data_IF_615200030596
#
_entry.id   IF_615200030596
#
_cell.length_a   1.000
_cell.length_b   1.000
_cell.length_c   1.000
_cell.angle_alpha   90.00
_cell.angle_beta   90.00
_cell.angle_gamma   90.00
#
_symmetry.space_group_name_H-M   'P 1'
#
loop_
_entity.id
_entity.type
_entity.pdbx_description
1 polymer ?
#
# COMPACT_ATOMS: atom_id res chain seq x y z
N UNK A 1 22.96 -26.26 -16.58
CA UNK A 1 21.93 -26.45 -15.70
C UNK A 1 20.36 -26.71 -15.89
N UNK A 2 19.49 -27.38 -16.01
CA UNK A 2 18.47 -27.54 -16.21
C UNK A 2 17.21 -26.38 -16.42
N UNK A 3 16.87 -25.56 -16.93
CA UNK A 3 16.05 -24.77 -17.09
C UNK A 3 14.89 -24.50 -16.18
N UNK A 4 14.33 -25.66 -15.70
CA UNK A 4 13.69 -25.84 -15.01
C UNK A 4 14.43 -25.34 -13.75
N UNK A 5 15.22 -26.48 -13.36
CA UNK A 5 16.33 -25.63 -12.03
C UNK A 5 16.27 -24.49 -11.90
N UNK A 6 17.03 -23.75 -12.86
CA UNK A 6 17.19 -22.07 -13.01
C UNK A 6 15.89 -21.68 -12.11
N UNK A 7 14.64 -21.79 -12.83
CA UNK A 7 13.11 -21.21 -12.72
C UNK A 7 13.00 -21.30 -11.37
N UNK A 8 12.95 -22.77 -11.34
CA UNK A 8 12.71 -22.89 -9.67
C UNK A 8 13.73 -22.19 -8.82
N UNK A 9 14.81 -21.78 -8.65
CA UNK A 9 15.46 -21.55 -7.78
C UNK A 9 15.47 -19.71 -7.57
N UNK A 10 15.24 -19.07 -9.04
CA UNK A 10 15.24 -18.09 -9.30
C UNK A 10 13.85 -17.63 -8.69
N UNK A 11 12.53 -18.38 -8.48
CA UNK A 11 11.14 -17.99 -8.29
C UNK A 11 11.23 -18.17 -6.35
N UNK A 12 12.03 -19.04 -6.26
CA UNK A 12 12.00 -19.21 -4.77
C UNK A 12 13.08 -18.23 -3.89
N UNK A 13 13.82 -17.33 -4.10
CA UNK A 13 14.70 -16.25 -3.89
C UNK A 13 13.62 -15.32 -3.89
N UNK A 14 12.58 -15.20 -5.01
CA UNK A 14 12.27 -14.39 -5.37
C UNK A 14 10.96 -13.73 -4.50
N UNK A 15 10.35 -15.35 -4.35
CA UNK A 15 9.48 -15.18 -3.00
C UNK A 15 9.49 -15.41 -1.87
N UNK A 16 10.59 -16.01 -1.48
CA UNK A 16 11.29 -15.45 -0.05
C UNK A 16 11.72 -13.91 0.43
N UNK A 17 11.83 -12.93 -0.90
CA UNK A 17 12.41 -11.26 -0.23
C UNK A 17 10.43 -11.08 -0.61
N UNK A 18 9.60 -11.44 -1.27
CA UNK A 18 8.03 -10.73 -1.19
C UNK A 18 7.65 -11.57 0.28
N UNK A 19 8.04 -12.39 0.50
CA UNK A 19 7.28 -12.96 2.08
C UNK A 19 7.96 -12.18 3.21
N UNK A 20 9.51 -12.02 2.90
CA UNK A 20 10.24 -11.05 3.86
C UNK A 20 9.27 -9.69 4.17
N UNK A 21 8.77 -9.04 2.70
CA UNK A 21 8.12 -7.44 2.69
C UNK A 21 7.10 -7.82 3.14
N UNK A 22 6.32 -9.10 2.92
CA UNK A 22 4.92 -9.01 3.67
C UNK A 22 4.83 -9.25 5.17
N UNK A 23 5.76 -10.34 5.54
CA UNK A 23 5.74 -11.00 6.68
C UNK A 23 6.24 -9.60 7.92
N UNK A 24 7.48 -9.32 7.45
CA UNK A 24 8.36 -8.37 8.21
C UNK A 24 8.18 -6.77 8.43
N UNK A 25 7.19 -6.11 7.58
CA UNK A 25 7.00 -4.79 6.87
C UNK A 25 5.75 -5.00 7.22
N UNK A 26 4.59 -5.35 6.12
CA UNK A 26 2.88 -4.90 5.95
C UNK A 26 2.75 -5.95 6.76
N UNK A 27 2.19 -6.53 7.38
CA UNK A 27 1.84 -7.66 8.19
C UNK A 27 1.61 -7.10 9.68
N UNK A 28 2.72 -6.72 10.21
CA UNK A 28 2.92 -5.83 11.68
C UNK A 28 1.64 -4.55 11.65
N UNK A 29 1.59 -3.96 10.58
CA UNK A 29 1.04 -2.75 10.88
C UNK A 29 -0.18 -2.77 10.15
N UNK A 30 -0.57 -3.39 8.85
CA UNK A 30 -1.69 -3.81 8.29
C UNK A 30 -2.16 -5.36 8.61
N UNK A 31 -3.29 -5.93 9.20
CA UNK A 31 -3.89 -7.27 9.38
C UNK A 31 -4.69 -7.38 8.48
N UNK A 32 -5.01 -7.07 7.43
CA UNK A 32 -5.50 -7.93 5.97
C UNK A 32 -5.10 -8.87 5.40
N UNK A 33 -6.00 -9.78 5.58
CA UNK A 33 -5.52 -11.09 4.78
C UNK A 33 -5.30 -11.10 3.49
N UNK A 34 -6.64 -10.29 2.87
CA UNK A 34 -7.42 -10.32 1.59
C UNK A 34 -6.38 -9.91 0.90
N UNK A 35 -5.78 -8.65 1.08
CA UNK A 35 -4.13 -7.74 0.57
C UNK A 35 -3.08 -8.63 0.29
N UNK A 36 -3.16 -9.57 1.42
CA UNK A 36 -1.60 -10.62 1.62
C UNK A 36 -1.62 -11.41 0.64
N UNK A 37 -2.90 -12.31 0.26
CA UNK A 37 -3.45 -13.11 -0.61
C UNK A 37 -3.11 -12.43 -2.14
N UNK A 38 -3.79 -11.16 -2.43
CA UNK A 38 -3.40 -10.73 -3.73
C UNK A 38 -1.91 -10.45 -4.11
N UNK A 39 -1.47 -10.18 -2.87
CA UNK A 39 -0.17 -9.76 -3.03
C UNK A 39 1.13 -10.77 -3.67
N UNK A 40 0.98 -11.61 -3.16
CA UNK A 40 1.63 -12.88 -3.03
C UNK A 40 1.55 -13.55 -4.49
N UNK A 41 0.36 -13.98 -4.88
CA UNK A 41 -0.33 -14.42 -6.00
C UNK A 41 0.13 -13.49 -7.58
N UNK A 42 -0.05 -12.38 -6.97
CA UNK A 42 0.40 -11.31 -8.64
C UNK A 42 1.89 -11.63 -8.55
N UNK A 43 2.74 -11.17 -7.34
CA UNK A 43 4.37 -11.45 -6.94
C UNK A 43 4.96 -12.98 -8.03
N UNK A 44 3.79 -14.29 -7.75
CA UNK A 44 4.15 -15.50 -8.20
C UNK A 44 3.99 -15.47 -9.57
N UNK A 45 2.58 -14.87 -10.42
CA UNK A 45 2.38 -14.83 -11.20
C UNK A 45 3.66 -13.54 -12.43
N UNK A 46 3.46 -13.02 -11.80
CA UNK A 46 4.30 -11.87 -12.94
C UNK A 46 5.59 -12.61 -12.55
N UNK A 47 6.58 -13.25 -11.73
CA UNK A 47 8.04 -13.81 -11.92
C UNK A 47 7.57 -15.30 -12.93
N UNK A 48 6.85 -15.80 -13.19
CA UNK A 48 6.82 -16.93 -13.95
C UNK A 48 6.35 -16.34 -15.27
N UNK A 49 5.62 -14.93 -15.75
CA UNK A 49 4.91 -14.56 -16.89
C UNK A 49 6.86 -13.76 -17.44
N UNK A 50 7.56 -13.40 -16.51
CA UNK A 50 8.86 -12.81 -16.53
C UNK A 50 10.28 -13.41 -17.05
N UNK A 51 9.89 -14.77 -16.64
CA UNK A 51 11.02 -15.86 -17.21
C UNK A 51 10.77 -16.25 -18.66
N UNK A 52 9.52 -16.25 -18.65
CA UNK A 52 8.55 -16.98 -19.83
C UNK A 52 9.02 -15.49 -20.67
N UNK A 53 9.20 -14.63 -20.26
CA UNK A 53 9.51 -13.19 -21.38
C UNK A 53 11.10 -13.15 -21.78
N UNK A 54 11.87 -13.22 -20.86
CA UNK A 54 13.42 -13.53 -20.64
C UNK A 54 13.45 -14.87 -21.53
N UNK A 55 12.46 -15.96 -21.84
CA UNK A 55 13.18 -17.08 -22.62
C UNK A 55 13.34 -16.57 -24.05
N UNK A 56 12.34 -15.89 -24.29
CA UNK A 56 11.61 -16.36 -25.65
C UNK A 56 12.53 -14.80 -26.13
N UNK A 57 12.82 -14.45 -27.44
CA UNK A 57 12.62 -12.93 -27.86
C UNK A 57 11.22 -12.89 -28.29
N UNK A 58 10.79 -12.06 -27.30
CA UNK A 58 9.39 -11.67 -27.68
C UNK A 58 8.79 -10.99 -28.39
N UNK A 59 8.07 -10.77 -29.66
CA UNK A 59 8.16 -9.58 -30.20
C UNK A 59 7.60 -8.49 -29.56
N UNK A 60 7.74 -7.20 -29.46
CA UNK A 60 7.19 -6.31 -29.13
C UNK A 60 5.63 -6.47 -28.84
N UNK A 61 4.71 -6.85 -30.16
CA UNK A 61 2.92 -7.26 -29.53
C UNK A 61 2.61 -7.86 -28.42
N UNK A 62 3.49 -8.45 -28.36
CA UNK A 62 3.32 -9.25 -26.76
C UNK A 62 3.50 -8.64 -25.37
N UNK A 63 4.11 -7.65 -25.01
CA UNK A 63 4.22 -7.24 -24.29
C UNK A 63 3.17 -5.89 -23.85
N UNK A 64 2.74 -5.26 -25.73
CA UNK A 64 1.58 -4.57 -26.08
C UNK A 64 0.04 -5.23 -25.16
N UNK A 65 -0.08 -6.83 -25.36
CA UNK A 65 -0.90 -7.64 -25.11
C UNK A 65 -0.70 -7.44 -23.55
N UNK A 66 0.04 -7.85 -22.70
CA UNK A 66 0.08 -7.91 -21.73
C UNK A 66 -0.02 -6.63 -20.91
N UNK A 67 0.35 -5.35 -21.55
CA UNK A 67 -0.48 -4.60 -20.80
C UNK A 67 -1.63 -3.87 -21.07
N UNK A 68 -2.37 -4.42 -22.55
CA UNK A 68 -3.25 -3.93 -22.03
C UNK A 68 -4.79 -5.28 -21.56
N UNK A 69 -3.67 -5.94 -20.66
CA UNK A 69 -4.99 -7.07 -19.92
C UNK A 69 -4.52 -6.58 -18.86
N UNK A 70 -3.50 -5.91 -18.02
CA UNK A 70 -3.30 -5.66 -16.82
C UNK A 70 -4.37 -3.92 -17.13
N UNK A 71 -4.17 -3.29 -17.98
CA UNK A 71 -5.30 -2.26 -18.18
C UNK A 71 -6.57 -2.75 -18.13
N UNK A 72 -6.93 -3.37 -18.50
CA UNK A 72 -8.63 -3.67 -18.08
C UNK A 72 -8.57 -4.27 -16.73
N UNK A 73 -7.90 -5.14 -16.49
CA UNK A 73 -7.67 -5.36 -14.92
C UNK A 73 -7.93 -4.19 -13.93
N UNK A 74 -7.61 -2.90 -14.19
CA UNK A 74 -7.56 -1.72 -13.37
C UNK A 74 -8.88 -0.64 -13.42
N UNK A 75 -9.60 -1.31 -13.97
CA UNK A 75 -11.27 -0.94 -14.09
C UNK A 75 -12.27 -1.73 -13.14
N UNK A 76 -11.45 -1.95 -11.81
CA UNK A 76 -12.34 -2.19 -10.76
C UNK A 76 -12.89 -1.01 -9.95
N UNK A 77 -14.19 -1.64 -9.67
CA UNK A 77 -15.05 -0.25 -9.20
C UNK A 77 -14.86 0.31 -7.51
N UNK A 78 -13.80 -0.88 -6.80
CA UNK A 78 -13.50 -0.25 -5.61
C UNK A 78 -11.76 -0.09 -5.11
N UNK A 79 -11.98 1.15 -4.56
CA UNK A 79 -10.97 2.32 -4.62
C UNK A 79 -9.76 1.18 -3.12
N UNK A 80 -9.03 1.27 -4.00
CA UNK A 80 -7.96 0.12 -3.01
C UNK A 80 -7.29 1.43 -2.52
N UNK A 81 -6.73 1.59 -0.91
CA UNK A 81 -6.61 2.26 -0.61
C UNK A 81 -5.18 2.54 -0.52
N UNK A 82 -4.33 3.67 -0.61
CA UNK A 82 -3.10 3.91 -0.94
C UNK A 82 -1.97 3.20 -1.32
N UNK A 83 -2.09 3.04 0.22
CA UNK A 83 -0.80 2.51 0.91
C UNK A 83 -0.57 1.29 0.48
N UNK A 84 -1.86 0.38 0.50
CA UNK A 84 -2.34 -1.03 -0.79
C UNK A 84 -1.72 -1.21 -1.89
N UNK A 85 -1.97 -0.04 -2.56
CA UNK A 85 -1.37 0.05 -3.78
C UNK A 85 0.43 0.41 -4.53
N UNK A 86 0.65 1.20 -2.82
CA UNK A 86 1.70 1.06 -3.23
C UNK A 86 2.48 -0.26 -2.80
N UNK A 87 2.09 -1.01 -1.87
CA UNK A 87 2.30 -2.66 -1.87
C UNK A 87 2.43 -3.33 -3.08
N UNK A 88 0.97 -3.43 -3.75
CA UNK A 88 0.84 -4.18 -4.76
C UNK A 88 2.10 -3.88 -6.08
N UNK A 89 2.12 -2.18 -5.78
CA UNK A 89 3.50 -2.03 -7.33
C UNK A 89 4.54 -2.70 -6.30
N UNK A 90 5.16 -2.56 -5.65
CA UNK A 90 6.08 -3.52 -5.35
C UNK A 90 6.30 -4.69 -5.66
N UNK A 91 5.46 -5.46 -5.49
CA UNK A 91 5.29 -6.60 -5.21
C UNK A 91 5.02 -7.02 -6.54
N UNK A 92 4.58 -6.30 -7.84
CA UNK A 92 4.91 -6.30 -9.64
C UNK A 92 5.89 -6.07 -9.65
N UNK A 93 6.79 -5.32 -9.57
CA UNK A 93 8.03 -4.64 -10.09
C UNK A 93 9.09 -5.55 -9.58
N UNK A 94 9.13 -6.06 -7.89
CA UNK A 94 10.25 -7.02 -7.78
C UNK A 94 10.42 -7.79 -8.64
N UNK A 95 9.88 -8.92 -8.96
CA UNK A 95 10.04 -9.74 -9.52
C UNK A 95 10.16 -9.88 -10.91
N UNK A 96 9.99 -8.81 -11.54
CA UNK A 96 10.37 -7.80 -12.93
C UNK A 96 11.71 -7.95 -12.88
N UNK A 97 12.39 -6.71 -12.13
CA UNK A 97 13.81 -7.40 -11.54
C UNK A 97 14.91 -7.76 -11.64
N UNK A 98 13.86 -9.36 -10.19
CA UNK A 98 14.68 -10.40 -9.68
C UNK A 98 14.75 -11.50 -10.85
N UNK A 99 13.96 -11.06 -11.66
CA UNK A 99 13.76 -12.42 -12.92
C UNK A 99 14.83 -12.15 -13.96
N UNK A 100 15.23 -10.58 -14.23
CA UNK A 100 15.80 -10.10 -15.28
C UNK A 100 17.74 -10.31 -14.56
N UNK A 101 17.64 -10.08 -13.47
CA UNK A 101 18.83 -9.80 -12.92
C UNK A 101 19.40 -11.52 -12.61
N UNK A 102 18.12 -12.54 -12.39
CA UNK A 102 18.86 -13.77 -11.70
C UNK A 102 19.27 -14.72 -13.16
N UNK A 103 18.30 -14.36 -14.26
CA UNK A 103 18.80 -14.92 -16.14
C UNK A 103 20.30 -14.29 -16.24
N UNK A 104 20.69 -13.12 -16.07
CA UNK A 104 21.60 -13.06 -16.33
C UNK A 104 23.18 -12.86 -15.83
N UNK A 105 22.39 -14.08 -14.29
CA UNK A 105 23.79 -14.06 -12.99
C UNK A 105 24.32 -13.01 -12.46
N UNK A 106 23.59 -11.83 -12.13
CA UNK A 106 23.76 -10.47 -11.66
C UNK A 106 23.51 -10.76 -10.22
N UNK A 107 23.40 -11.70 -9.50
CA UNK A 107 22.89 -12.33 -8.09
C UNK A 107 23.25 -11.12 -7.20
N UNK A 108 24.38 -10.32 -7.37
CA UNK A 108 25.09 -9.28 -6.26
C UNK A 108 24.09 -7.98 -6.46
N UNK A 109 23.58 -7.96 -8.03
CA UNK A 109 22.90 -6.88 -8.10
C UNK A 109 21.60 -6.99 -7.64
N UNK A 110 21.05 -8.30 -7.77
CA UNK A 110 19.75 -8.75 -7.55
C UNK A 110 19.76 -8.68 -5.93
N UNK A 111 20.07 -9.13 -4.97
CA UNK A 111 20.86 -9.05 -3.59
C UNK A 111 20.57 -7.84 -2.74
N UNK A 112 21.62 -5.96 -3.29
CA UNK A 112 21.64 -5.35 -2.97
C UNK A 112 20.20 -4.45 -3.60
N UNK A 113 19.39 -5.01 -5.30
CA UNK A 113 18.40 -4.13 -4.95
C UNK A 113 17.45 -4.54 -4.09
N UNK A 114 16.98 -5.55 -4.06
CA UNK A 114 15.74 -5.99 -2.93
C UNK A 114 16.69 -5.63 -1.33
N UNK A 115 17.59 -5.82 -1.22
CA UNK A 115 18.12 -5.37 0.30
C UNK A 115 17.33 -3.78 0.36
N UNK A 116 17.57 -3.20 -0.80
CA UNK A 116 17.47 -1.46 -0.56
C UNK A 116 16.08 -1.22 -0.81
N UNK A 117 15.05 -2.01 -1.63
CA UNK A 117 13.52 -1.35 -1.21
C UNK A 117 13.20 -2.12 0.29
N UNK A 118 13.36 -3.39 0.62
CA UNK A 118 12.96 -3.39 2.40
C UNK A 118 13.55 -2.60 2.73
N UNK A 119 14.77 -1.85 3.05
CA UNK A 119 15.21 -0.80 3.75
C UNK A 119 14.68 0.25 3.90
N UNK A 120 13.93 0.49 2.44
CA UNK A 120 13.43 1.85 2.28
C UNK A 120 12.15 1.84 2.71
N UNK A 121 11.66 0.69 2.56
CA UNK A 121 9.74 0.75 2.89
C UNK A 121 9.76 0.60 4.27
N UNK A 122 11.28 -0.68 5.08
CA UNK A 122 11.07 -0.53 6.67
C UNK A 122 11.41 0.80 7.16
N UNK A 123 12.15 2.06 6.86
CA UNK A 123 12.34 3.22 7.25
C UNK A 123 11.04 4.18 7.11
N UNK A 124 10.34 3.86 6.44
CA UNK A 124 9.40 4.47 5.99
C UNK A 124 7.67 4.12 6.75
N UNK A 125 7.69 2.77 7.03
CA UNK A 125 6.83 2.34 7.52
C UNK A 125 6.78 2.19 9.14
N UNK A 126 8.24 2.93 9.83
CA UNK A 126 8.39 3.04 11.05
C UNK A 126 7.89 4.34 11.41
N UNK A 127 7.84 5.03 10.24
CA UNK A 127 7.47 6.62 10.30
C UNK A 127 7.83 7.55 10.46
N UNK A 128 9.15 7.20 10.45
CA UNK A 128 10.89 8.47 10.56
C UNK A 128 10.50 9.71 9.54
N UNK A 129 9.70 10.41 10.26
CA UNK A 129 9.74 11.84 10.72
C UNK A 129 8.12 12.41 10.04
N UNK A 130 7.58 10.99 9.75
CA UNK A 130 5.74 11.17 9.13
C UNK A 130 5.28 11.14 10.57
N UNK A 131 4.32 12.09 11.17
CA UNK A 131 3.24 11.58 11.62
C UNK A 131 2.17 11.19 11.25
N UNK A 132 1.58 10.17 10.99
CA UNK A 132 0.78 9.56 10.35
C UNK A 132 -0.88 9.85 11.46
N UNK A 133 -1.36 11.18 10.99
CA UNK A 133 -2.55 11.02 11.04
C UNK A 133 -3.57 10.09 11.23
N UNK A 134 -4.67 9.68 11.61
CA UNK A 134 -6.11 8.79 11.40
C UNK A 134 -7.06 10.34 10.86
N UNK A 135 -7.93 9.80 9.76
CA UNK A 135 -8.94 10.80 9.63
C UNK A 135 -10.04 10.22 9.46
N UNK A 136 -11.40 10.22 9.97
CA UNK A 136 -12.55 10.13 9.75
C UNK A 136 -13.19 11.42 9.44
N UNK A 137 -14.38 10.76 8.37
CA UNK A 137 -15.34 12.11 7.52
C UNK A 137 -16.48 11.89 8.89
N UNK A 138 -16.76 12.70 8.89
CA UNK A 138 -18.35 13.33 10.00
C UNK A 138 -19.11 14.31 9.85
N UNK A 139 -20.87 13.98 9.59
CA UNK A 139 -21.52 15.40 9.49
C UNK A 139 -21.97 15.77 10.68
N UNK A 140 -21.72 16.83 10.57
CA UNK A 140 -21.55 17.55 12.08
C UNK A 140 -22.67 18.40 11.85
N UNK A 141 -23.84 18.73 12.76
CA UNK A 141 -24.61 19.36 12.78
C UNK A 141 -24.66 20.63 13.63
N UNK A 142 -23.54 21.45 13.95
CA UNK A 142 -23.48 22.76 14.99
C UNK A 142 -22.69 23.79 14.03
N UNK A 143 -23.27 24.13 13.29
CA UNK A 143 -22.90 24.90 11.94
C UNK A 143 -22.24 25.92 12.85
N UNK A 144 -22.75 26.32 13.78
CA UNK A 144 -22.68 27.68 14.19
C UNK A 144 -20.90 27.68 15.30
N UNK A 145 -20.63 26.39 15.52
CA UNK A 145 -19.05 26.20 15.48
C UNK A 145 -17.99 26.24 14.35
N UNK A 146 -18.19 26.42 12.75
CA UNK A 146 -17.72 25.77 11.39
C UNK A 146 -16.72 27.05 11.66
N UNK A 147 -17.50 28.57 12.23
CA UNK A 147 -16.94 29.94 11.82
C UNK A 147 -15.17 29.40 12.64
N UNK A 148 -14.07 30.27 11.63
CA UNK A 148 -12.37 30.29 11.74
C UNK A 148 -12.61 30.72 13.21
N UNK A 149 -13.20 31.60 13.84
CA UNK A 149 -12.96 32.15 15.26
C UNK A 149 -13.83 30.99 16.19
N UNK A 150 -14.45 30.38 16.16
CA UNK A 150 -14.88 29.23 16.67
C UNK A 150 -14.22 27.76 16.88
N UNK A 151 -13.21 28.17 15.85
CA UNK A 151 -12.41 26.71 15.53
C UNK A 151 -11.99 25.50 17.06
N UNK A 152 -11.86 26.50 18.21
CA UNK A 152 -11.04 25.62 19.22
C UNK A 152 -12.18 25.04 19.88
N UNK A 153 -13.31 25.65 20.06
CA UNK A 153 -14.82 24.78 20.53
C UNK A 153 -15.04 23.65 19.71
N UNK A 154 -15.12 23.87 18.10
CA UNK A 154 -15.45 22.84 17.50
C UNK A 154 -14.95 21.47 17.66
N UNK A 155 -13.25 21.68 18.05
CA UNK A 155 -12.18 21.05 17.99
C UNK A 155 -12.69 20.38 19.27
N UNK A 156 -12.81 20.97 20.32
CA UNK A 156 -13.12 20.38 22.41
C UNK A 156 -14.25 19.86 22.17
N UNK A 157 -15.59 19.93 21.29
CA UNK A 157 -16.63 19.64 20.78
C UNK A 157 -16.89 18.05 20.13
N UNK A 158 -16.18 17.87 19.38
CA UNK A 158 -15.46 17.04 18.64
C UNK A 158 -14.51 15.97 19.38
N UNK A 159 -13.81 16.41 20.01
CA UNK A 159 -12.87 15.53 20.90
C UNK A 159 -13.86 15.14 21.88
N UNK A 160 -14.54 15.59 22.77
CA UNK A 160 -15.80 15.22 23.98
C UNK A 160 -16.53 13.92 22.92
N UNK A 161 -17.25 14.62 21.89
CA UNK A 161 -18.46 13.45 21.48
C UNK A 161 -17.34 12.46 20.78
N UNK A 162 -16.44 11.88 19.75
CA UNK A 162 -15.73 11.17 19.41
C UNK A 162 -14.88 10.27 20.42
N UNK A 163 -14.19 10.78 21.71
CA UNK A 163 -13.51 10.43 22.06
C UNK A 163 -11.65 10.62 21.59
N UNK A 164 -12.05 11.03 20.87
CA UNK A 164 -10.51 11.01 19.69
C UNK A 164 -9.74 12.37 20.59
N UNK A 165 -8.59 12.14 20.30
CA UNK A 165 -7.58 13.52 20.35
C UNK A 165 -7.57 13.71 19.26
N UNK A 166 -9.00 14.95 18.16
CA UNK A 166 -8.88 15.81 17.60
C UNK A 166 -7.82 16.53 17.26
N UNK A 167 -6.88 16.90 16.54
CA UNK A 167 -6.02 17.93 16.55
C UNK A 167 -6.46 19.07 15.30
N UNK A 168 -7.13 18.51 14.07
CA UNK A 168 -7.03 19.29 12.79
C UNK A 168 -8.54 19.34 12.05
N UNK A 169 -9.63 19.95 11.89
CA UNK A 169 -10.79 19.66 11.41
C UNK A 169 -10.85 20.14 9.62
N UNK A 170 -11.21 19.83 8.92
CA UNK A 170 -11.32 20.58 7.30
C UNK A 170 -12.82 19.91 7.09
N UNK A 171 -13.69 21.31 6.55
CA UNK A 171 -15.06 21.57 6.37
C UNK A 171 -14.48 20.79 4.76
N UNK A 172 -15.86 19.88 4.15
CA UNK A 172 -15.90 19.60 3.11
C UNK A 172 -16.80 20.08 2.00
N UNK A 173 -18.08 20.43 2.65
CA UNK A 173 -19.13 21.06 2.62
C UNK A 173 -20.04 21.61 3.65
N UNK A 174 -20.57 22.60 3.47
CA UNK A 174 -21.97 23.06 4.57
C UNK A 174 -23.35 22.99 3.62
N UNK A 175 -23.96 22.31 4.23
CA UNK A 175 -25.46 22.39 3.82
C UNK A 175 -26.61 23.11 4.99
N UNK A 176 -26.69 24.52 4.36
CA UNK A 176 -27.50 25.17 4.76
C UNK A 176 -29.09 25.75 5.32
N UNK A 177 -29.45 24.12 4.44
CA UNK A 177 -30.92 23.49 4.25
C UNK A 177 -30.96 22.93 5.40
N UNK A 178 -30.45 21.84 5.65
CA UNK A 178 -30.52 20.98 6.50
C UNK A 178 -29.08 21.33 8.24
N UNK A 179 -28.92 22.88 8.33
CA UNK A 179 -28.30 23.04 9.38
C UNK A 179 -26.45 22.25 9.55
N UNK A 180 -26.49 21.37 8.53
CA UNK A 180 -25.18 20.17 8.81
C UNK A 180 -23.97 20.40 8.15
N UNK A 181 -22.51 20.02 8.18
CA UNK A 181 -21.50 20.21 7.32
C UNK A 181 -20.93 19.14 7.34
N UNK A 182 -20.26 18.72 6.37
CA UNK A 182 -19.68 17.32 6.09
C UNK A 182 -18.20 18.04 6.43
N UNK A 183 -17.46 17.07 7.53
CA UNK A 183 -16.27 17.73 7.90
C UNK A 183 -15.39 16.40 7.94
N UNK A 184 -14.12 16.68 7.83
CA UNK A 184 -13.01 15.24 8.26
C UNK A 184 -12.27 16.05 9.22
N UNK A 185 -12.44 14.84 10.09
CA UNK A 185 -11.74 15.05 11.75
C UNK A 185 -9.99 14.06 11.55
N UNK A 186 -8.75 15.12 11.79
CA UNK A 186 -7.29 14.52 11.72
C UNK A 186 -7.05 14.41 13.31
N UNK A 187 -6.90 13.37 13.66
CA UNK A 187 -6.58 13.12 14.98
C UNK A 187 -4.67 12.24 14.95
N UNK A 188 -4.28 11.94 15.80
CA UNK A 188 -3.13 11.32 16.04
C UNK A 188 -3.21 9.69 16.12
N UNK A 189 -2.99 8.66 15.58
CA UNK A 189 -2.94 7.60 15.30
C UNK A 189 -1.76 7.18 16.60
N UNK A 190 -2.72 6.87 17.72
CA UNK A 190 -1.60 6.45 19.02
C UNK A 190 -1.61 4.48 18.53
N UNK A 191 0.16 4.41 18.60
CA UNK A 191 0.43 3.25 18.53
C UNK A 191 -0.63 2.62 19.56
N UNK A 192 -2.02 1.85 19.28
CA UNK A 192 -2.33 1.10 20.48
C UNK A 192 -1.33 -0.16 20.42
N UNK A 193 -0.99 -0.37 21.99
CA UNK A 193 -0.40 -1.48 22.16
C UNK A 193 -1.68 -2.47 22.34
N UNK A 194 -1.74 -3.66 21.06
CA UNK A 194 -2.08 -5.01 21.64
C UNK A 194 -3.35 -4.96 22.64
N UNK A 195 -4.95 -4.64 22.01
CA UNK A 195 -5.96 -5.31 22.99
C UNK A 195 -6.30 -6.77 22.38
N UNK A 196 -5.82 -7.81 22.75
CA UNK A 196 -6.09 -9.05 23.01
C UNK A 196 -7.05 -9.13 24.02
N UNK A 197 -8.61 -9.11 23.68
CA UNK A 197 -9.64 -9.94 23.90
C UNK A 197 -10.24 -10.72 23.12
#
# INVERSE_FOLDING_TARGET
MNDVLLLSVGFLINFFFALLIIRGVYYPKQRDHNFIFTFLIFNAVIYVVMCLFTSIELSIGVGFGLFALFSILRYRTETVPIREMTYLFVMVAMPVVNAFFFKNGQYDTLLVSNLLVIIIIWILERGFGFSYEGHKHVTYERIELINEHRRDEMIADLTSRTGLPVRRVEVTSIDYLRDTADITIYYPLKNEPDRSI
#
